data_IF_842249254364
#
_entry.id   IF_842249254364
#
_cell.length_a   1.000
_cell.length_b   1.000
_cell.length_c   1.000
_cell.angle_alpha   90.00
_cell.angle_beta   90.00
_cell.angle_gamma   90.00
#
_symmetry.space_group_name_H-M   'P 1'
#
loop_
_entity.id
_entity.type
_entity.pdbx_description
1 polymer ?
#
# COMPACT_ATOMS: atom_id res chain seq x y z
N UNK A 1 34.92 -0.44 17.93
CA UNK A 1 34.07 -0.89 16.91
C UNK A 1 32.97 0.20 16.39
N UNK A 2 33.19 1.11 15.76
CA UNK A 2 32.57 2.75 14.82
C UNK A 2 30.68 1.60 15.07
N UNK A 3 30.03 2.56 15.12
CA UNK A 3 28.48 2.32 14.82
C UNK A 3 28.58 3.22 13.94
N UNK A 4 27.87 2.39 12.61
CA UNK A 4 27.69 3.17 11.56
C UNK A 4 26.47 3.89 11.61
N UNK A 5 26.33 5.21 11.37
CA UNK A 5 24.95 6.10 11.49
C UNK A 5 24.36 5.03 10.47
N UNK A 6 23.46 4.82 10.21
CA UNK A 6 22.39 5.01 9.21
C UNK A 6 22.64 5.84 8.10
N UNK A 7 22.91 5.16 6.53
CA UNK A 7 23.11 6.49 5.50
C UNK A 7 21.61 7.54 5.37
N UNK A 8 22.81 8.54 5.21
CA UNK A 8 22.00 10.32 4.89
C UNK A 8 20.51 10.27 4.58
N UNK A 9 19.57 11.08 5.12
CA UNK A 9 18.07 11.83 4.80
C UNK A 9 18.22 11.87 3.07
N UNK A 10 17.68 10.72 2.29
CA UNK A 10 17.18 10.94 0.90
C UNK A 10 15.96 12.04 0.80
N UNK A 11 16.04 12.82 0.30
CA UNK A 11 15.32 13.77 0.30
C UNK A 11 13.94 13.56 -0.04
N UNK A 12 13.64 13.10 1.06
CA UNK A 12 11.74 12.97 0.77
C UNK A 12 10.77 13.73 0.54
N UNK A 13 9.91 13.45 -0.35
CA UNK A 13 8.90 14.42 -0.51
C UNK A 13 7.48 14.50 0.24
N UNK A 14 7.06 15.25 0.73
CA UNK A 14 5.87 15.69 1.28
C UNK A 14 4.75 14.95 0.51
N UNK A 15 3.82 14.12 1.10
CA UNK A 15 2.95 13.62 -0.16
C UNK A 15 1.42 13.98 0.20
N UNK A 16 0.73 13.71 1.73
CA UNK A 16 -0.32 13.71 2.91
C UNK A 16 -0.13 13.71 4.06
N UNK A 17 -0.66 14.82 4.70
CA UNK A 17 -0.66 14.69 5.99
C UNK A 17 -2.30 14.00 6.32
N UNK A 18 -1.82 12.79 7.29
CA UNK A 18 -2.90 12.07 8.25
C UNK A 18 -2.89 12.05 9.17
N UNK A 19 -3.23 13.16 10.10
CA UNK A 19 -2.92 13.58 11.49
C UNK A 19 -3.52 12.16 12.41
N UNK A 20 -2.98 11.84 13.79
CA UNK A 20 -3.48 10.30 14.51
C UNK A 20 -3.66 11.25 16.03
N UNK A 21 -4.57 10.75 17.03
CA UNK A 21 -5.50 11.69 17.76
C UNK A 21 -4.91 11.21 19.16
N UNK A 22 -4.37 9.76 18.54
CA UNK A 22 -3.67 9.00 20.26
C UNK A 22 -3.06 7.82 19.93
N UNK A 23 -2.52 7.12 20.29
CA UNK A 23 -1.29 5.75 20.46
C UNK A 23 -1.86 4.96 21.50
N UNK A 24 -2.38 3.33 20.88
CA UNK A 24 -2.98 2.45 21.58
C UNK A 24 -2.34 1.48 21.68
N UNK A 25 -2.30 -0.02 22.30
CA UNK A 25 -1.66 -1.11 22.22
C UNK A 25 -2.74 -2.47 21.91
N UNK A 26 -2.53 -2.49 20.51
CA UNK A 26 -3.59 -3.72 20.07
C UNK A 26 -3.68 -5.00 21.03
N UNK A 27 -4.86 -5.14 21.46
CA UNK A 27 -5.16 -6.57 22.31
C UNK A 27 -5.29 -7.77 21.48
N UNK A 28 -6.36 -7.19 20.79
CA UNK A 28 -6.90 -8.56 19.73
C UNK A 28 -7.02 -8.17 18.17
N UNK A 29 -7.62 -8.46 16.99
CA UNK A 29 -8.02 -8.31 16.10
C UNK A 29 -9.33 -9.61 15.67
N UNK A 30 -10.77 -9.31 16.47
CA UNK A 30 -11.51 -9.85 16.30
C UNK A 30 -11.43 -10.95 14.84
N UNK A 31 -11.87 -9.79 13.88
CA UNK A 31 -12.45 -10.35 12.23
C UNK A 31 -11.28 -9.15 11.86
N UNK A 32 -11.14 -9.06 10.42
CA UNK A 32 -10.82 -8.34 9.02
C UNK A 32 -11.00 -7.06 9.47
N UNK A 33 -11.50 -6.13 10.10
CA UNK A 33 -12.57 -5.02 10.26
C UNK A 33 -12.31 -4.49 11.35
N UNK A 34 -11.74 -5.31 12.40
CA UNK A 34 -12.24 -5.01 13.86
C UNK A 34 -10.92 -5.41 14.75
N UNK A 35 -10.54 -4.13 15.40
CA UNK A 35 -9.60 -4.41 16.53
C UNK A 35 -10.13 -4.18 17.62
N UNK A 36 -10.02 -4.66 18.88
CA UNK A 36 -9.56 -4.23 20.16
C UNK A 36 -8.09 -3.87 21.01
N UNK A 37 -8.41 -2.25 21.01
CA UNK A 37 -6.99 -1.66 21.21
C UNK A 37 -7.28 -0.89 22.75
N UNK A 38 -6.36 -1.07 23.47
CA UNK A 38 -5.93 -0.50 25.25
C UNK A 38 -5.28 1.14 24.72
N UNK A 39 -6.13 1.89 25.11
CA UNK A 39 -6.09 3.60 24.76
C UNK A 39 -5.90 3.96 26.23
N UNK A 40 -4.81 4.59 26.69
CA UNK A 40 -4.49 5.37 27.52
C UNK A 40 -4.78 6.74 27.44
N UNK A 41 -5.49 7.21 28.53
CA UNK A 41 -6.25 8.56 28.36
C UNK A 41 -6.47 8.96 30.26
N UNK A 42 -5.19 10.26 30.62
CA UNK A 42 -5.51 10.66 31.35
C UNK A 42 -5.20 9.37 32.83
N UNK A 43 -4.27 8.56 32.43
CA UNK A 43 -3.60 7.46 33.32
C UNK A 43 -4.93 6.81 33.67
N UNK A 44 -6.01 6.38 32.87
CA UNK A 44 -6.81 5.77 32.92
C UNK A 44 -6.75 4.89 31.30
N UNK A 45 -6.07 3.69 31.74
CA UNK A 45 -6.64 2.70 30.47
C UNK A 45 -7.79 2.16 30.48
N UNK A 46 -8.47 1.97 28.79
CA UNK A 46 -9.89 1.77 28.58
C UNK A 46 -9.35 1.15 27.16
N UNK A 47 -10.24 -0.28 26.43
CA UNK A 47 -10.33 -1.30 25.60
C UNK A 47 -11.76 -0.56 24.64
N UNK A 48 -11.08 -0.19 23.55
CA UNK A 48 -12.09 0.81 23.04
C UNK A 48 -11.72 -0.13 21.44
N UNK A 49 -13.02 -0.39 20.78
CA UNK A 49 -13.10 -0.93 19.13
C UNK A 49 -12.96 0.01 18.59
N UNK A 50 -11.75 -0.49 17.53
CA UNK A 50 -10.96 -0.03 16.41
C UNK A 50 -11.07 -0.39 14.91
N UNK A 51 -11.88 0.56 14.23
CA UNK A 51 -12.00 -0.31 12.71
C UNK A 51 -10.81 0.08 11.97
N UNK A 52 -10.45 -1.33 11.22
CA UNK A 52 -9.87 -1.60 10.12
C UNK A 52 -9.44 -1.81 9.09
N UNK A 53 -9.30 -0.58 8.33
CA UNK A 53 -9.40 -0.19 6.69
C UNK A 53 -8.38 -1.10 6.13
N UNK A 54 -8.35 -2.21 6.37
CA UNK A 54 -6.87 -3.27 5.23
C UNK A 54 -7.53 -4.71 5.81
N UNK A 55 -7.90 -5.13 4.52
CA UNK A 55 -8.51 -6.54 4.44
C UNK A 55 -7.50 -7.84 4.53
N UNK A 56 -6.24 -7.46 4.36
CA UNK A 56 -4.99 -8.15 4.87
C UNK A 56 -4.50 -8.77 6.15
N UNK A 57 -3.46 -9.57 5.79
CA UNK A 57 -3.45 -9.89 7.33
C UNK A 57 -2.50 -9.37 8.32
N UNK A 58 -1.78 -8.60 7.43
CA UNK A 58 -0.73 -8.48 8.04
C UNK A 58 0.02 -8.47 9.58
N UNK A 59 0.56 -9.63 9.06
CA UNK A 59 0.92 -10.87 10.57
C UNK A 59 2.07 -9.73 11.25
N UNK A 60 2.89 -9.39 10.94
CA UNK A 60 3.76 -8.29 11.64
C UNK A 60 3.28 -6.76 12.45
N UNK A 61 2.17 -6.63 12.13
CA UNK A 61 1.28 -5.45 12.67
C UNK A 61 0.21 -6.05 13.65
N UNK A 62 -0.65 -7.37 13.42
CA UNK A 62 -1.94 -7.22 14.42
C UNK A 62 -1.25 -8.57 14.95
N UNK A 63 -0.54 -8.72 16.08
CA UNK A 63 -0.10 -8.92 16.94
C UNK A 63 -0.76 -8.50 18.60
N UNK A 64 -1.25 -9.08 19.58
CA UNK A 64 -1.38 -8.56 20.75
C UNK A 64 -0.05 -8.25 21.07
N UNK A 65 -0.29 -6.47 22.37
CA UNK A 65 1.19 -6.12 22.21
C UNK A 65 1.64 -5.01 21.19
N UNK A 66 1.22 -5.02 20.15
CA UNK A 66 1.46 -4.32 19.28
C UNK A 66 1.37 -2.54 19.53
N UNK A 67 1.92 -1.46 18.94
CA UNK A 67 1.63 -0.66 19.20
C UNK A 67 0.81 -0.11 18.09
N UNK A 68 0.08 0.88 18.27
CA UNK A 68 -0.51 1.41 16.99
C UNK A 68 -1.22 2.94 17.26
N UNK A 69 -0.90 3.77 15.94
CA UNK A 69 -1.57 4.65 15.76
C UNK A 69 -3.22 5.01 15.25
N UNK A 70 -4.06 6.01 16.04
CA UNK A 70 -5.63 5.57 16.10
C UNK A 70 -6.01 7.13 15.41
N UNK A 71 -6.93 7.30 14.97
CA UNK A 71 -7.78 8.66 14.67
C UNK A 71 -9.28 8.33 15.43
N UNK A 72 -9.34 9.24 15.78
CA UNK A 72 -10.87 9.20 16.74
C UNK A 72 -11.96 9.96 15.38
N UNK A 73 -12.91 8.87 15.16
CA UNK A 73 -14.51 8.78 14.67
C UNK A 73 -15.29 9.99 14.39
N UNK A 74 -15.00 10.53 13.67
CA UNK A 74 -16.01 12.22 13.54
C UNK A 74 -17.58 11.71 13.61
N UNK A 75 -17.95 10.76 13.29
CA UNK A 75 -19.24 10.67 13.34
C UNK A 75 -19.81 9.87 14.35
N UNK A 76 -20.99 10.36 15.16
CA UNK A 76 -21.07 9.40 16.48
C UNK A 76 -22.12 8.10 16.26
N UNK A 77 -22.60 8.18 15.04
CA UNK A 77 -23.45 6.59 14.57
C UNK A 77 -22.53 5.51 14.45
N UNK A 78 -21.30 5.91 14.42
CA UNK A 78 -20.57 4.59 14.30
C UNK A 78 -20.56 3.70 14.98
N UNK A 79 -20.25 2.25 15.07
CA UNK A 79 -20.21 1.23 15.64
C UNK A 79 -18.80 1.10 16.56
N UNK A 80 -17.95 1.98 15.83
CA UNK A 80 -16.59 2.11 15.99
C UNK A 80 -15.65 3.74 16.65
N UNK A 81 -15.51 3.81 17.62
CA UNK A 81 -15.13 4.89 18.07
C UNK A 81 -13.90 5.85 17.42
N UNK A 82 -13.34 4.97 16.66
CA UNK A 82 -11.86 4.72 16.41
C UNK A 82 -11.61 4.24 14.90
N UNK A 83 -10.46 4.87 14.25
CA UNK A 83 -10.23 4.12 13.15
C UNK A 83 -8.50 3.70 13.35
N UNK A 84 -7.79 2.47 12.77
CA UNK A 84 -6.60 2.57 12.92
C UNK A 84 -5.80 3.19 12.07
N UNK A 85 -4.84 3.71 12.46
CA UNK A 85 -4.31 4.12 11.29
C UNK A 85 -2.20 3.87 10.81
N UNK A 86 -1.77 3.46 11.79
CA UNK A 86 -0.85 3.01 11.20
C UNK A 86 -0.35 1.84 12.81
N UNK A 87 0.04 0.89 11.97
CA UNK A 87 0.97 -0.22 13.35
C UNK A 87 2.55 -0.14 13.18
N UNK A 88 3.10 -0.26 14.63
CA UNK A 88 4.68 -0.03 14.46
C UNK A 88 5.22 -1.72 13.88
N UNK A 89 6.59 -1.40 13.23
CA UNK A 89 7.02 -2.49 12.68
C UNK A 89 8.18 -1.90 13.25
N UNK A 90 9.06 -2.56 14.19
CA UNK A 90 10.64 -2.12 14.76
C UNK A 90 10.50 -0.51 14.77
N UNK A 91 10.98 0.17 14.21
CA UNK A 91 10.89 1.53 14.43
C UNK A 91 10.35 2.48 13.83
N UNK A 92 9.45 1.98 12.83
CA UNK A 92 8.74 2.81 11.84
C UNK A 92 7.56 2.47 12.13
N UNK A 93 6.52 3.43 11.82
CA UNK A 93 5.32 3.48 11.90
C UNK A 93 4.68 3.04 10.14
N UNK A 94 4.01 1.88 10.18
CA UNK A 94 3.82 1.27 8.51
C UNK A 94 1.79 1.86 8.51
N UNK A 95 1.99 2.97 7.85
CA UNK A 95 0.36 3.01 7.45
C UNK A 95 -0.49 1.83 6.68
N UNK A 96 -1.02 1.48 7.44
CA UNK A 96 -2.21 0.43 7.57
C UNK A 96 -3.52 0.60 6.68
N UNK A 97 -3.83 1.87 6.97
CA UNK A 97 -4.99 2.10 6.39
C UNK A 97 -5.16 3.14 4.94
N UNK A 98 -5.77 1.73 4.64
CA UNK A 98 -5.91 1.36 2.46
C UNK A 98 -6.69 2.51 2.09
N UNK A 99 -7.73 3.55 2.88
CA UNK A 99 -8.32 4.20 2.61
C UNK A 99 -7.80 5.78 1.97
N UNK A 100 -6.55 5.82 2.52
CA UNK A 100 -5.31 7.01 2.17
C UNK A 100 -4.82 6.61 0.35
N UNK A 101 -4.94 5.37 0.37
CA UNK A 101 -4.12 4.93 -0.95
C UNK A 101 -4.74 5.85 -2.12
N UNK A 102 -6.04 6.20 -2.37
CA UNK A 102 -6.29 6.84 -3.40
C UNK A 102 -5.73 8.45 -3.45
N UNK A 103 -5.39 8.83 -2.05
CA UNK A 103 -4.76 10.10 -2.13
C UNK A 103 -3.24 10.19 -2.50
N UNK A 104 -3.02 8.85 -1.98
CA UNK A 104 -1.17 8.82 -2.10
C UNK A 104 -1.00 8.76 -3.56
N UNK A 105 -1.89 7.42 -4.47
CA UNK A 105 -1.91 7.49 -5.85
C UNK A 105 -1.96 8.62 -6.03
N UNK A 106 -3.28 9.16 -6.23
CA UNK A 106 -3.73 10.66 -6.90
C UNK A 106 -2.73 11.32 -6.88
N UNK A 107 -1.71 12.15 -5.56
CA UNK A 107 -0.66 12.81 -5.57
C UNK A 107 0.31 12.21 -6.83
N UNK A 108 0.83 10.95 -6.46
CA UNK A 108 1.66 10.63 -7.42
C UNK A 108 1.43 10.57 -9.16
N UNK A 109 0.29 10.30 -9.36
CA UNK A 109 -0.39 10.69 -10.58
C UNK A 109 -0.43 12.45 -11.38
N UNK A 110 -0.79 12.85 -10.34
CA UNK A 110 -1.34 14.56 -10.46
C UNK A 110 0.44 15.20 -10.68
N UNK A 111 1.23 14.68 -10.00
CA UNK A 111 2.90 15.22 -9.64
C UNK A 111 3.59 14.47 -10.76
N UNK A 112 3.05 13.64 -11.46
CA UNK A 112 4.11 13.21 -12.46
C UNK A 112 5.13 12.19 -11.58
N UNK A 113 5.34 11.90 -10.70
CA UNK A 113 6.26 11.40 -9.74
C UNK A 113 6.80 10.33 -11.01
N UNK A 114 6.72 9.88 -11.96
CA UNK A 114 7.48 8.67 -12.75
C UNK A 114 6.50 9.25 -14.06
N UNK A 115 7.54 9.72 -15.09
CA UNK A 115 7.61 10.57 -16.18
C UNK A 115 6.65 9.51 -17.28
N UNK A 116 5.73 8.19 -17.11
CA UNK A 116 4.82 7.48 -17.48
C UNK A 116 3.68 8.45 -17.32
N UNK A 117 3.49 8.98 -16.20
CA UNK A 117 2.15 9.66 -15.76
C UNK A 117 2.39 11.29 -16.12
N UNK A 118 3.07 11.85 -16.39
CA UNK A 118 3.27 13.30 -16.58
C UNK A 118 2.88 13.83 -17.70
N UNK A 119 2.27 15.17 -17.68
CA UNK A 119 1.55 15.36 -18.78
C UNK A 119 0.27 15.05 -19.31
N UNK A 120 -0.68 14.43 -18.07
CA UNK A 120 -1.87 13.68 -18.62
C UNK A 120 -2.83 15.35 -18.62
N UNK A 121 -3.52 14.83 -20.24
CA UNK A 121 -4.79 15.54 -20.20
C UNK A 121 -5.58 15.53 -19.38
N UNK A 122 -6.07 13.98 -18.88
CA UNK A 122 -7.20 13.69 -17.79
C UNK A 122 -7.18 12.38 -16.72
N UNK A 123 -7.34 12.78 -15.66
CA UNK A 123 -7.07 11.77 -14.57
C UNK A 123 -8.66 11.17 -14.41
N UNK A 124 -9.41 9.92 -14.92
CA UNK A 124 -10.52 9.90 -14.64
C UNK A 124 -10.67 8.34 -13.30
N UNK A 125 -10.57 8.80 -12.13
CA UNK A 125 -10.69 7.99 -11.49
C UNK A 125 -12.19 6.59 -11.17
N UNK A 126 -11.81 5.27 -10.54
CA UNK A 126 -12.80 4.14 -10.74
C UNK A 126 -13.72 3.80 -11.91
N UNK A 127 -12.77 3.92 -13.06
CA UNK A 127 -13.33 3.64 -14.41
C UNK A 127 -13.61 1.59 -14.27
N UNK A 128 -14.86 1.74 -15.27
CA UNK A 128 -15.12 0.21 -15.61
C UNK A 128 -13.67 -0.31 -16.79
N UNK A 129 -13.70 -1.44 -16.45
CA UNK A 129 -13.11 -1.91 -17.62
C UNK A 129 -13.20 -3.34 -17.31
N UNK A 130 -13.28 -4.13 -18.48
CA UNK A 130 -13.95 -5.43 -19.21
C UNK A 130 -15.41 -5.68 -17.72
N UNK A 131 -14.96 -6.59 -16.74
CA UNK A 131 -15.75 -6.62 -15.76
C UNK A 131 -15.40 -6.90 -14.23
N UNK A 132 -14.52 -5.41 -13.93
CA UNK A 132 -13.81 -4.86 -12.79
C UNK A 132 -13.94 -3.65 -12.80
N UNK A 133 -13.71 -2.88 -11.95
CA UNK A 133 -13.01 -1.18 -11.93
C UNK A 133 -12.09 -1.36 -11.54
N UNK A 134 -11.01 -0.42 -12.82
CA UNK A 134 -9.52 0.09 -12.32
C UNK A 134 -9.57 1.32 -11.38
N UNK A 135 -8.50 1.51 -10.99
CA UNK A 135 -8.34 2.78 -9.99
C UNK A 135 -8.53 3.74 -10.43
N UNK A 136 -7.77 4.23 -12.03
CA UNK A 136 -7.22 5.14 -12.97
C UNK A 136 -7.45 4.46 -14.48
N UNK A 137 -8.39 5.40 -14.91
CA UNK A 137 -8.17 5.99 -16.95
C UNK A 137 -7.49 7.27 -16.86
N UNK A 138 -6.10 7.32 -17.19
CA UNK A 138 -5.48 8.17 -17.85
C UNK A 138 -5.47 8.68 -19.28
N UNK A 139 -6.00 9.86 -19.53
CA UNK A 139 -5.88 10.32 -20.93
C UNK A 139 -4.43 10.98 -21.30
N UNK A 140 -3.51 10.80 -22.33
CA UNK A 140 -2.27 11.21 -22.38
C UNK A 140 -1.96 11.27 -24.03
N UNK A 141 -2.15 12.30 -24.54
CA UNK A 141 -1.53 12.63 -26.12
C UNK A 141 -2.44 11.63 -26.75
N UNK A 142 -3.51 11.54 -26.55
CA UNK A 142 -4.56 10.60 -27.41
C UNK A 142 -4.24 9.32 -27.20
N UNK A 143 -3.34 8.93 -26.14
CA UNK A 143 -3.28 7.23 -25.66
C UNK A 143 -4.15 7.38 -24.03
N UNK A 144 -4.45 6.39 -23.74
CA UNK A 144 -5.40 5.61 -23.22
C UNK A 144 -4.31 5.00 -21.96
N UNK A 145 -4.36 5.19 -20.20
CA UNK A 145 -3.57 4.43 -19.85
C UNK A 145 -4.37 3.79 -18.54
N UNK A 146 -4.64 2.51 -18.45
CA UNK A 146 -5.06 2.10 -17.62
C UNK A 146 -4.17 1.68 -16.03
N UNK A 147 -4.54 2.03 -15.30
CA UNK A 147 -3.98 2.10 -13.89
C UNK A 147 -4.79 1.80 -12.66
N UNK A 148 -4.13 0.41 -12.01
CA UNK A 148 -4.47 -0.23 -10.50
C UNK A 148 -3.51 0.02 -9.90
N UNK A 149 -3.96 0.12 -8.40
CA UNK A 149 -3.12 0.47 -7.43
C UNK A 149 -3.16 -0.83 -7.09
N UNK A 150 -1.98 -1.04 -5.74
CA UNK A 150 -2.11 -1.82 -4.63
C UNK A 150 -0.69 -1.31 -3.88
N UNK A 151 -1.53 -1.55 -2.51
CA UNK A 151 -0.86 -1.42 -0.94
C UNK A 151 0.51 -2.46 -0.93
N UNK A 152 1.64 -1.88 -0.35
CA UNK A 152 2.59 -3.24 0.03
C UNK A 152 3.23 -2.89 1.10
N UNK A 153 2.38 -3.50 2.30
CA UNK A 153 3.06 -3.20 3.42
C UNK A 153 3.74 -4.26 3.79
N UNK A 154 3.96 -5.43 3.27
CA UNK A 154 4.47 -6.83 3.98
C UNK A 154 6.07 -6.47 2.91
N UNK A 155 6.99 -6.39 3.83
CA UNK A 155 8.41 -7.01 3.82
C UNK A 155 9.27 -7.99 4.25
N UNK A 156 9.89 -9.22 4.06
CA UNK A 156 10.68 -9.55 4.41
C UNK A 156 13.02 -9.67 4.39
N UNK A 157 12.91 -8.68 5.58
CA UNK A 157 14.11 -7.75 5.61
C UNK A 157 13.98 -6.80 4.65
N UNK A 158 14.85 -6.68 3.17
CA UNK A 158 14.84 -5.48 2.37
C UNK A 158 14.00 -5.47 1.37
N UNK A 159 13.08 -7.00 1.21
CA UNK A 159 12.17 -7.47 0.06
C UNK A 159 10.90 -7.13 -0.19
N UNK A 160 10.16 -5.79 -0.74
CA UNK A 160 8.64 -5.87 -0.22
C UNK A 160 7.58 -6.43 -1.21
N UNK A 161 6.79 -7.55 -0.80
CA UNK A 161 6.44 -8.02 -1.24
C UNK A 161 4.63 -8.17 -1.34
N UNK A 162 3.77 -8.25 -3.05
CA UNK A 162 2.36 -8.46 -2.50
C UNK A 162 2.13 -9.68 -3.49
N UNK A 163 0.98 -10.48 -2.96
CA UNK A 163 0.19 -10.24 -1.97
C UNK A 163 0.87 -10.72 -0.34
N UNK A 164 0.12 -10.39 0.65
CA UNK A 164 0.08 -10.91 1.87
C UNK A 164 -0.71 -11.80 2.31
N UNK A 165 -1.98 -12.05 1.52
CA UNK A 165 -2.87 -13.24 1.53
C UNK A 165 -3.42 -13.41 0.07
N UNK A 166 -3.76 -14.61 -0.56
CA UNK A 166 -4.20 -15.01 -1.42
C UNK A 166 -5.39 -13.90 -2.38
N UNK A 167 -5.07 -13.73 -3.38
CA UNK A 167 -6.49 -12.52 -3.99
C UNK A 167 -6.59 -12.62 -5.17
N UNK A 168 -7.91 -13.38 -5.28
CA UNK A 168 -8.50 -13.36 -6.58
C UNK A 168 -8.58 -12.01 -7.80
N UNK A 169 -8.82 -11.09 -6.58
CA UNK A 169 -9.46 -9.92 -6.96
C UNK A 169 -8.22 -8.90 -7.61
N UNK A 170 -6.86 -9.23 -7.12
CA UNK A 170 -5.93 -8.89 -7.73
C UNK A 170 -5.50 -9.55 -8.90
N UNK A 171 -5.67 -10.76 -8.77
CA UNK A 171 -5.45 -11.20 -9.65
C UNK A 171 -5.78 -11.50 -11.54
N UNK A 172 -7.10 -10.85 -10.88
CA UNK A 172 -8.04 -10.70 -12.10
C UNK A 172 -7.81 -8.85 -13.12
N UNK A 173 -7.12 -8.17 -11.90
CA UNK A 173 -7.18 -6.84 -12.50
C UNK A 173 -5.96 -6.60 -13.31
N UNK A 174 -4.75 -8.02 -12.91
CA UNK A 174 -3.59 -7.99 -14.28
C UNK A 174 -4.14 -8.79 -15.10
N UNK A 175 -5.11 -9.12 -15.11
CA UNK A 175 -5.54 -10.15 -16.64
C UNK A 175 -6.36 -9.02 -17.26
N UNK A 176 -6.57 -8.12 -16.94
CA UNK A 176 -7.74 -7.01 -17.33
C UNK A 176 -6.42 -5.88 -17.64
N UNK A 177 -5.37 -5.63 -17.20
CA UNK A 177 -4.17 -5.18 -17.37
C UNK A 177 -3.58 -5.23 -18.68
N UNK A 178 -3.34 -6.32 -18.82
CA UNK A 178 -2.76 -7.65 -19.80
C UNK A 178 -4.19 -7.21 -21.23
N UNK A 179 -5.34 -7.49 -21.04
CA UNK A 179 -5.80 -7.17 -21.81
C UNK A 179 -6.27 -5.75 -22.68
N UNK A 180 -5.61 -5.14 -21.33
CA UNK A 180 -5.73 -3.15 -22.12
C UNK A 180 -4.14 -3.51 -23.35
N UNK A 181 -3.26 -4.31 -22.50
CA UNK A 181 -2.14 -4.27 -23.69
C UNK A 181 -2.27 -4.56 -25.29
N UNK A 182 -2.73 -5.98 -24.93
CA UNK A 182 -3.51 -6.34 -26.34
C UNK A 182 -4.13 -5.94 -27.11
N UNK A 183 -5.54 -5.07 -26.85
CA UNK A 183 -6.27 -3.84 -27.32
C UNK A 183 -5.45 -2.76 -27.65
N UNK A 184 -4.09 -2.73 -27.35
CA UNK A 184 -3.15 -1.21 -27.93
C UNK A 184 -3.02 -0.50 -26.91
N UNK A 185 -3.37 -0.10 -25.54
CA UNK A 185 -3.46 0.56 -24.59
C UNK A 185 -2.18 0.37 -24.10
N UNK A 186 -2.16 1.42 -22.84
CA UNK A 186 -1.24 1.54 -22.18
C UNK A 186 -1.47 1.05 -20.79
N UNK A 187 -0.66 0.57 -20.07
CA UNK A 187 -1.40 -0.36 -18.63
C UNK A 187 -0.23 -0.29 -17.81
N UNK A 188 -0.24 0.56 -16.53
CA UNK A 188 0.51 0.20 -15.22
C UNK A 188 -0.06 -0.66 -14.16
N UNK A 189 0.53 -0.76 -13.18
CA UNK A 189 0.49 -1.14 -12.09
C UNK A 189 1.48 0.03 -11.10
N UNK A 190 0.69 0.85 -10.24
CA UNK A 190 1.39 1.69 -8.99
C UNK A 190 1.38 0.60 -7.96
N UNK A 191 2.58 0.54 -7.27
CA UNK A 191 2.63 -0.45 -6.05
C UNK A 191 3.31 0.62 -4.90
N UNK A 192 2.35 0.61 -4.09
CA UNK A 192 2.13 1.55 -2.69
C UNK A 192 3.17 1.15 -1.39
N UNK A 193 4.43 1.27 -1.73
CA UNK A 193 5.32 0.49 -0.88
C UNK A 193 5.52 0.73 0.52
N UNK A 194 4.95 1.07 1.37
CA UNK A 194 4.82 1.15 2.98
C UNK A 194 5.57 0.38 4.06
N UNK A 195 7.11 0.07 3.31
CA UNK A 195 8.09 -0.46 4.52
C UNK A 195 9.26 0.59 3.81
N UNK A 196 9.83 1.32 4.91
CA UNK A 196 10.58 2.13 4.55
C UNK A 196 12.11 1.87 3.89
N UNK A 197 12.18 0.55 4.69
CA UNK A 197 13.18 -0.46 4.93
C UNK A 197 13.45 -0.91 3.41
N UNK A 198 12.44 -1.26 2.47
CA UNK A 198 12.88 -2.12 1.48
C UNK A 198 13.44 -1.52 0.25
N UNK A 199 14.57 -2.23 -0.13
CA UNK A 199 14.72 -1.75 -1.74
C UNK A 199 14.91 -2.50 -2.30
N UNK A 200 13.88 -3.77 -2.65
CA UNK A 200 13.22 -3.82 -3.88
C UNK A 200 11.62 -4.65 -3.77
N UNK A 201 11.15 -4.68 -4.78
CA UNK A 201 9.75 -5.08 -4.97
C UNK A 201 9.42 -6.37 -5.66
N UNK A 202 8.79 -7.38 -5.51
CA UNK A 202 8.47 -8.66 -6.17
C UNK A 202 7.11 -9.20 -5.75
N UNK A 203 6.40 -9.80 -6.49
CA UNK A 203 4.89 -10.32 -6.67
C UNK A 203 5.17 -11.51 -5.30
N UNK A 204 4.50 -11.99 -4.46
CA UNK A 204 4.60 -13.25 -3.47
C UNK A 204 4.26 -14.31 -3.90
N UNK A 205 4.98 -15.40 -4.76
CA UNK A 205 4.73 -16.51 -5.02
C UNK A 205 4.16 -17.69 -3.96
N UNK A 206 4.85 -17.69 -2.92
CA UNK A 206 4.68 -18.70 -1.84
C UNK A 206 3.34 -18.08 -1.28
N UNK A 207 2.92 -17.13 -1.10
CA UNK A 207 1.24 -16.35 -0.64
C UNK A 207 0.13 -16.75 -1.76
N UNK A 208 0.50 -16.59 -2.68
CA UNK A 208 -0.22 -16.52 -4.07
C UNK A 208 0.47 -16.96 -5.66
N UNK A 209 0.94 -18.09 -5.60
CA UNK A 209 1.06 -18.43 -6.75
C UNK A 209 0.85 -17.99 -8.53
N UNK A 210 -0.42 -18.07 -8.71
CA UNK A 210 -1.34 -17.92 -9.58
C UNK A 210 -1.07 -16.26 -9.31
N UNK A 211 -1.39 -15.57 -8.40
CA UNK A 211 -1.00 -13.79 -8.70
C UNK A 211 0.10 -13.71 -9.35
N UNK A 212 1.55 -14.56 -8.75
CA UNK A 212 2.96 -13.96 -9.18
C UNK A 212 2.99 -14.45 -10.96
N UNK A 213 2.07 -15.42 -11.14
CA UNK A 213 2.27 -15.89 -12.73
C UNK A 213 1.64 -15.17 -13.53
N UNK A 214 0.43 -14.54 -13.29
CA UNK A 214 -0.22 -13.52 -13.94
C UNK A 214 0.84 -12.30 -13.88
N UNK A 215 1.34 -12.19 -12.64
CA UNK A 215 2.13 -10.64 -12.76
C UNK A 215 3.20 -10.65 -13.44
N UNK A 216 4.05 -12.11 -13.98
CA UNK A 216 5.36 -12.23 -14.89
C UNK A 216 4.65 -11.54 -16.23
N UNK A 217 3.21 -13.07 -16.66
CA UNK A 217 2.53 -12.28 -17.78
C UNK A 217 2.41 -10.95 -18.27
N UNK A 218 2.13 -10.46 -16.70
CA UNK A 218 1.91 -8.92 -17.00
C UNK A 218 3.20 -8.22 -17.44
N UNK A 219 4.12 -8.24 -16.78
CA UNK A 219 5.35 -7.77 -17.44
C UNK A 219 5.85 -7.99 -18.93
N UNK A 220 5.62 -9.34 -19.21
CA UNK A 220 5.79 -9.54 -21.01
C UNK A 220 4.49 -8.96 -21.39
N UNK A 221 3.80 -9.14 -21.34
CA UNK A 221 2.91 -8.25 -22.38
C UNK A 221 3.08 -6.58 -22.33
N UNK A 222 4.16 -6.58 -21.50
CA UNK A 222 4.46 -5.15 -21.61
C UNK A 222 3.32 -4.03 -20.50
N UNK A 223 3.15 -4.53 -19.67
CA UNK A 223 2.46 -3.59 -18.62
C UNK A 223 3.51 -3.15 -17.46
N UNK A 224 3.74 -1.63 -17.24
CA UNK A 224 4.61 -1.02 -16.68
C UNK A 224 4.20 -1.11 -15.50
N UNK A 225 5.40 -1.48 -14.18
CA UNK A 225 5.25 -1.48 -12.72
C UNK A 225 6.12 -0.64 -12.06
N UNK A 226 5.42 0.37 -11.53
CA UNK A 226 6.07 1.40 -10.76
C UNK A 226 5.71 0.76 -9.13
N UNK A 227 6.96 -0.24 -8.41
CA UNK A 227 6.97 0.14 -7.07
C UNK A 227 7.78 1.63 -6.51
N UNK A 228 6.54 2.53 -5.99
CA UNK A 228 6.94 3.66 -4.66
C UNK A 228 7.69 3.23 -3.42
N UNK A 229 8.23 4.06 -2.75
CA UNK A 229 8.66 3.80 -1.41
C UNK A 229 8.05 5.08 -0.70
N UNK A 230 7.39 4.60 0.52
CA UNK A 230 7.15 5.93 1.37
C UNK A 230 7.09 5.05 3.11
N UNK A 231 7.31 6.51 3.36
CA UNK A 231 7.58 6.18 4.68
C UNK A 231 6.47 6.88 5.58
N UNK A 232 5.54 6.68 6.71
CA UNK A 232 4.70 7.63 7.74
C UNK A 232 5.24 7.75 8.53
N UNK A 233 5.79 9.14 8.83
CA UNK A 233 6.55 9.69 10.02
C UNK A 233 5.65 11.05 10.49
N UNK A 234 5.43 11.38 11.65
CA UNK A 234 4.81 12.13 12.15
C UNK A 234 3.52 12.82 11.59
N UNK A 235 2.86 11.96 11.21
CA UNK A 235 1.63 11.99 11.27
C UNK A 235 1.13 12.36 9.75
N UNK A 236 2.67 12.30 8.70
CA UNK A 236 2.74 12.87 7.23
C UNK A 236 3.29 11.07 6.28
N UNK A 237 2.99 10.98 5.29
CA UNK A 237 3.28 10.54 4.37
C UNK A 237 4.39 11.07 3.26
N UNK A 238 5.22 10.33 3.15
CA UNK A 238 6.61 11.01 2.26
C UNK A 238 6.91 9.89 1.44
N UNK A 239 7.38 10.28 0.35
CA UNK A 239 7.74 9.39 -1.01
C UNK A 239 8.89 9.70 -0.99
N UNK A 240 9.89 8.65 -1.24
CA UNK A 240 11.29 8.25 -1.24
C UNK A 240 11.77 8.51 -2.17
N UNK A 241 11.68 7.12 -3.31
CA UNK A 241 11.95 6.71 -4.25
C UNK A 241 10.67 5.86 -5.16
N UNK A 242 11.87 5.59 -6.61
CA UNK A 242 11.10 4.34 -7.42
C UNK A 242 11.80 3.37 -7.17
N UNK A 243 11.69 1.97 -6.51
CA UNK A 243 12.01 0.95 -6.41
C UNK A 243 12.60 -0.09 -7.29
N UNK A 244 13.69 -0.32 -7.62
CA UNK A 244 13.57 -1.65 -8.71
C UNK A 244 12.50 -2.92 -8.35
N UNK A 245 12.73 -3.47 -9.78
CA UNK A 245 11.73 -5.13 -9.46
C UNK A 245 13.15 -6.05 -8.87
N UNK A 246 12.88 -6.77 -8.02
CA UNK A 246 13.43 -7.78 -7.39
C UNK A 246 14.41 -8.48 -8.81
N UNK A 247 15.94 -9.08 -8.69
CA UNK A 247 15.89 -9.84 -9.79
C UNK A 247 15.46 -11.58 -10.03
N UNK A 248 14.76 -12.32 -8.62
CA UNK A 248 13.82 -13.12 -8.61
C UNK A 248 12.53 -12.91 -7.76
N UNK A 249 11.69 -13.58 -8.22
CA UNK A 249 10.39 -13.45 -7.98
C UNK A 249 10.72 -14.61 -6.47
N UNK A 250 9.92 -14.21 -5.57
CA UNK A 250 9.91 -15.03 -4.36
C UNK A 250 8.92 -16.01 -5.01
N UNK A 251 9.72 -17.60 -5.07
CA UNK A 251 8.98 -19.43 -5.25
C UNK A 251 9.59 -19.94 -4.22
N UNK A 252 8.46 -21.08 -4.39
CA UNK A 252 8.86 -22.14 -3.14
C UNK A 252 10.01 -23.10 -4.17
N UNK A 253 10.17 -23.11 -4.93
CA UNK A 253 11.79 -23.28 -6.05
C UNK A 253 12.74 -22.70 -6.00
N UNK A 254 13.04 -21.42 -4.79
CA UNK A 254 14.38 -21.11 -5.48
C UNK A 254 15.57 -21.73 -3.97
#
# INVERSE_FOLDING_TARGET
MKTKTPPSSIPSKKVLQIPTDTEGILIERPNRFLAIVEIEENGTKKQEKVHVHDPGRLIDVFYPGNRVLLRKANNPKRKTGWDMIAGRISDNWILINSAFHRQISGWVIENGVVDFFSNADSILPEQKYGDSRLDYLILKEGKSIWVEVKGCTLAEGRVASFPDAPTTRGKRHLEELIKARTEGYEAAVLILVLRPEAECFTANGLIDPAFAETFKKALEAGVKVFPLLFSFEDGVICYHSQLPLCDKVLSAES
#
